data_IF_416998576789
#
_entry.id   IF_416998576789
#
_cell.length_a   1.000
_cell.length_b   1.000
_cell.length_c   1.000
_cell.angle_alpha   90.00
_cell.angle_beta   90.00
_cell.angle_gamma   90.00
#
_symmetry.space_group_name_H-M   'P 1'
#
loop_
_entity.id
_entity.type
_entity.pdbx_description
1 polymer ?
#
# COMPACT_ATOMS: atom_id res chain seq x y z
N UNK A 1 -47.47 -38.66 2.77
CA UNK A 1 -47.34 -37.28 2.87
C UNK A 1 -45.58 -37.15 2.18
N UNK A 2 -45.76 -37.46 1.12
CA UNK A 2 -44.32 -37.13 0.25
C UNK A 2 -44.60 -36.07 -0.48
N UNK A 3 -43.06 -35.03 -0.37
CA UNK A 3 -43.35 -33.46 -0.75
C UNK A 3 -43.54 -33.96 -2.18
N UNK A 4 -44.37 -33.52 -2.49
CA UNK A 4 -44.44 -32.70 -4.39
C UNK A 4 -43.38 -31.88 -4.38
N UNK A 5 -42.16 -32.41 -4.86
CA UNK A 5 -41.24 -31.72 -5.97
C UNK A 5 -42.21 -31.14 -7.15
N UNK A 6 -42.50 -30.18 -7.53
CA UNK A 6 -42.50 -29.10 -8.59
C UNK A 6 -41.57 -29.77 -9.84
N UNK A 7 -42.46 -30.47 -10.78
CA UNK A 7 -41.69 -29.98 -12.24
C UNK A 7 -40.80 -29.24 -12.99
N UNK A 8 -41.41 -27.94 -12.30
CA UNK A 8 -40.33 -26.89 -12.47
C UNK A 8 -39.07 -26.71 -11.93
N UNK A 9 -39.26 -26.95 -10.80
CA UNK A 9 -37.86 -27.28 -9.39
C UNK A 9 -37.16 -28.23 -10.46
N UNK A 10 -37.31 -29.30 -10.60
CA UNK A 10 -36.51 -30.14 -11.36
C UNK A 10 -35.86 -29.44 -13.14
N UNK A 11 -36.47 -28.83 -13.70
CA UNK A 11 -36.21 -28.49 -14.82
C UNK A 11 -35.03 -27.13 -14.68
N UNK A 12 -35.53 -26.13 -13.37
CA UNK A 12 -34.31 -25.07 -12.91
C UNK A 12 -33.16 -25.85 -12.41
N UNK A 13 -33.30 -26.77 -11.26
CA UNK A 13 -32.03 -27.89 -11.12
C UNK A 13 -31.70 -28.29 -12.14
N UNK A 14 -32.28 -28.74 -13.14
CA UNK A 14 -31.03 -29.29 -14.64
C UNK A 14 -30.44 -28.21 -15.22
N UNK A 15 -31.24 -27.05 -15.64
CA UNK A 15 -31.21 -25.84 -16.35
C UNK A 15 -29.92 -25.24 -15.35
N UNK A 16 -29.84 -25.14 -14.21
CA UNK A 16 -29.01 -24.61 -13.29
C UNK A 16 -27.51 -25.80 -13.15
N UNK A 17 -28.24 -26.85 -12.81
CA UNK A 17 -26.76 -27.71 -13.47
C UNK A 17 -25.77 -27.91 -14.58
N UNK A 18 -26.52 -27.79 -15.64
CA UNK A 18 -25.75 -27.51 -17.39
C UNK A 18 -25.41 -26.21 -16.94
N UNK A 19 -26.02 -25.29 -16.78
CA UNK A 19 -24.79 -23.97 -16.51
C UNK A 19 -23.66 -24.15 -16.01
N UNK A 20 -23.59 -24.85 -14.80
CA UNK A 20 -22.71 -24.79 -14.21
C UNK A 20 -21.25 -25.36 -14.55
N UNK A 21 -21.81 -26.96 -15.15
CA UNK A 21 -20.66 -27.48 -15.90
C UNK A 21 -20.34 -27.06 -16.92
N UNK A 22 -21.03 -26.62 -17.58
CA UNK A 22 -20.40 -25.61 -19.00
C UNK A 22 -19.72 -24.60 -17.98
N UNK A 23 -20.27 -23.53 -17.31
CA UNK A 23 -18.96 -22.58 -16.94
C UNK A 23 -17.94 -23.35 -16.65
N UNK A 24 -18.01 -24.13 -15.55
CA UNK A 24 -16.66 -24.68 -15.03
C UNK A 24 -15.98 -25.37 -16.47
N UNK A 25 -16.14 -26.23 -17.00
CA UNK A 25 -15.53 -26.52 -18.78
C UNK A 25 -14.74 -25.26 -19.07
N UNK A 26 -16.03 -24.24 -19.52
CA UNK A 26 -15.10 -23.01 -19.69
C UNK A 26 -14.24 -22.83 -18.75
N UNK A 27 -14.06 -22.30 -17.61
CA UNK A 27 -13.20 -22.18 -17.33
C UNK A 27 -11.68 -22.80 -17.13
N UNK A 28 -11.76 -24.20 -16.73
CA UNK A 28 -11.18 -25.18 -16.86
C UNK A 28 -10.83 -24.95 -18.30
N UNK A 29 -11.33 -25.06 -19.37
CA UNK A 29 -10.43 -25.80 -21.00
C UNK A 29 -9.60 -24.14 -21.24
N UNK A 30 -10.47 -23.42 -20.92
CA UNK A 30 -9.70 -21.51 -21.58
C UNK A 30 -9.34 -20.75 -20.56
N UNK A 31 -8.96 -21.06 -18.69
CA UNK A 31 -8.43 -20.35 -18.06
C UNK A 31 -6.84 -21.03 -17.53
N UNK A 32 -7.60 -22.43 -16.75
CA UNK A 32 -7.03 -23.17 -15.54
C UNK A 32 -5.83 -23.91 -16.47
N UNK A 33 -5.94 -24.43 -17.75
CA UNK A 33 -5.34 -25.57 -18.52
C UNK A 33 -4.35 -24.59 -19.46
N UNK A 34 -4.91 -23.35 -19.73
CA UNK A 34 -3.74 -22.72 -20.34
C UNK A 34 -2.69 -22.03 -19.60
N UNK A 35 -2.74 -21.88 -18.39
CA UNK A 35 -2.69 -21.43 -17.56
C UNK A 35 -1.06 -22.01 -17.09
N UNK A 36 -1.86 -23.55 -16.49
CA UNK A 36 -0.82 -24.37 -16.08
C UNK A 36 0.36 -24.92 -17.48
N UNK A 37 0.23 -24.48 -18.48
CA UNK A 37 0.84 -24.67 -19.73
C UNK A 37 1.83 -23.63 -20.01
N UNK A 38 1.37 -22.49 -19.27
CA UNK A 38 2.02 -20.96 -19.57
C UNK A 38 1.33 -20.53 -21.13
N UNK A 39 0.42 -21.36 -21.69
CA UNK A 39 0.35 -20.55 -22.88
C UNK A 39 -0.85 -19.15 -22.77
N UNK A 40 -0.32 -18.33 -22.98
CA UNK A 40 -0.79 -16.97 -23.47
C UNK A 40 -1.77 -16.57 -24.85
N UNK A 41 -2.94 -16.30 -24.88
CA UNK A 41 -3.72 -16.27 -26.00
C UNK A 41 -3.95 -14.60 -26.67
N UNK A 42 -3.12 -13.63 -25.92
CA UNK A 42 -2.69 -12.11 -26.02
C UNK A 42 -4.22 -11.55 -25.82
N UNK A 43 -5.16 -12.47 -25.09
CA UNK A 43 -6.40 -11.87 -24.65
C UNK A 43 -6.48 -10.69 -23.85
N UNK A 44 -5.28 -10.58 -22.86
CA UNK A 44 -5.18 -10.04 -21.32
C UNK A 44 -4.64 -8.88 -22.04
N UNK A 45 -3.47 -8.85 -23.32
CA UNK A 45 -2.64 -7.62 -23.78
C UNK A 45 -3.92 -6.63 -24.23
N UNK A 46 -5.14 -7.19 -25.15
CA UNK A 46 -5.75 -6.43 -26.00
C UNK A 46 -6.83 -5.99 -25.21
N UNK A 47 -7.18 -6.52 -23.94
CA UNK A 47 -8.32 -6.71 -23.01
C UNK A 47 -7.45 -5.04 -22.43
N UNK A 48 -6.23 -5.20 -21.90
CA UNK A 48 -5.85 -4.05 -21.27
C UNK A 48 -5.58 -2.51 -22.12
N UNK A 49 -5.18 -2.79 -23.39
CA UNK A 49 -5.06 -1.82 -24.17
C UNK A 49 -6.47 -1.15 -24.67
N UNK A 50 -7.56 -2.19 -24.80
CA UNK A 50 -8.71 -1.63 -25.22
C UNK A 50 -9.00 -0.79 -24.11
N UNK A 51 -8.75 -0.95 -22.28
CA UNK A 51 -9.07 0.30 -21.61
C UNK A 51 -8.47 1.09 -21.70
N UNK A 52 -7.10 1.30 -21.69
CA UNK A 52 -6.20 2.47 -21.25
C UNK A 52 -7.05 3.47 -22.61
N UNK A 53 -7.21 3.16 -23.97
CA UNK A 53 -7.70 3.49 -24.52
C UNK A 53 -9.45 4.11 -24.70
N UNK A 54 -10.01 3.54 -23.97
CA UNK A 54 -11.04 3.88 -23.38
C UNK A 54 -11.32 5.06 -21.86
N UNK A 55 -9.94 5.12 -20.87
CA UNK A 55 -10.24 5.74 -19.83
C UNK A 55 -9.48 6.93 -20.44
N UNK A 56 -8.29 7.06 -21.28
CA UNK A 56 -8.13 8.04 -22.08
C UNK A 56 -8.91 8.69 -22.52
N UNK A 57 -9.72 8.43 -23.64
CA UNK A 57 -11.14 8.95 -23.96
C UNK A 57 -11.83 9.52 -23.34
N UNK A 58 -11.95 9.10 -22.13
CA UNK A 58 -13.09 9.70 -20.85
C UNK A 58 -12.59 10.69 -20.50
N UNK A 59 -11.16 10.12 -20.03
CA UNK A 59 -10.65 11.84 -19.42
C UNK A 59 -10.26 12.76 -20.69
N UNK A 60 -10.08 12.81 -21.29
CA UNK A 60 -10.29 14.10 -22.84
C UNK A 60 -11.64 14.17 -22.88
N UNK A 61 -12.49 14.18 -22.72
CA UNK A 61 -13.98 14.42 -22.62
C UNK A 61 -14.22 15.23 -21.53
N UNK A 62 -13.70 14.44 -20.13
CA UNK A 62 -13.73 15.49 -18.91
C UNK A 62 -13.26 16.51 -19.06
N UNK A 63 -11.64 16.78 -19.38
CA UNK A 63 -11.53 17.80 -19.49
C UNK A 63 -11.92 18.78 -20.26
N UNK A 64 -12.51 18.48 -21.41
CA UNK A 64 -13.36 19.16 -22.27
C UNK A 64 -14.27 20.02 -21.85
N UNK A 65 -14.83 18.91 -20.94
CA UNK A 65 -16.83 19.38 -20.68
C UNK A 65 -15.98 20.46 -19.19
N UNK A 66 -15.14 20.12 -17.93
CA UNK A 66 -14.89 20.84 -17.43
C UNK A 66 -14.40 22.63 -17.80
N UNK A 67 -13.34 22.75 -19.02
CA UNK A 67 -13.15 23.74 -19.84
C UNK A 67 -14.30 24.47 -19.63
N UNK A 68 -15.35 23.84 -20.40
CA UNK A 68 -16.28 24.52 -21.16
C UNK A 68 -17.42 24.63 -20.06
N UNK A 69 -17.28 24.10 -18.61
CA UNK A 69 -17.83 24.82 -17.88
C UNK A 69 -17.32 25.81 -15.89
N UNK A 70 -16.52 26.06 -16.67
CA UNK A 70 -15.03 27.02 -16.04
C UNK A 70 -14.58 26.40 -14.59
N UNK A 71 -14.78 25.14 -14.58
CA UNK A 71 -14.54 24.19 -13.20
C UNK A 71 -13.21 23.32 -13.13
N UNK A 72 -12.02 23.35 -12.28
CA UNK A 72 -11.05 22.98 -12.22
C UNK A 72 -11.29 21.49 -12.00
N UNK A 73 -10.87 20.42 -12.71
CA UNK A 73 -11.31 19.43 -12.37
C UNK A 73 -10.09 18.34 -11.48
N UNK A 74 -8.72 18.88 -11.55
CA UNK A 74 -7.56 18.85 -11.29
C UNK A 74 -7.02 20.01 -10.46
N UNK A 75 -7.03 19.95 -8.76
CA UNK A 75 -6.51 21.14 -8.36
C UNK A 75 -5.14 20.38 -8.74
N UNK A 76 -4.63 21.79 -10.03
CA UNK A 76 -3.07 21.43 -9.82
C UNK A 76 -2.15 21.36 -8.14
N UNK A 77 -2.09 20.54 -8.01
CA UNK A 77 -0.38 20.63 -7.17
C UNK A 77 0.51 21.27 -7.72
N UNK A 78 0.40 22.36 -7.48
CA UNK A 78 1.54 23.43 -7.78
C UNK A 78 2.76 22.43 -7.33
N UNK A 79 3.11 22.18 -8.61
CA UNK A 79 4.49 21.96 -8.55
C UNK A 79 5.24 23.22 -8.27
N UNK A 80 4.85 24.04 -8.27
CA UNK A 80 5.48 25.19 -7.57
C UNK A 80 5.20 25.89 -5.95
N UNK A 81 4.54 24.80 -5.15
CA UNK A 81 4.70 24.65 -3.88
C UNK A 81 5.51 23.52 -3.29
N UNK A 82 6.12 23.16 -4.31
CA UNK A 82 7.52 22.42 -3.80
C UNK A 82 8.49 23.08 -4.61
N UNK A 83 8.60 24.79 -4.14
CA UNK A 83 9.50 25.08 -4.03
C UNK A 83 10.20 24.64 -2.27
N UNK A 84 11.19 23.84 -2.29
CA UNK A 84 11.65 23.72 -0.92
C UNK A 84 11.76 24.64 -0.57
N UNK A 85 10.75 25.10 0.79
CA UNK A 85 11.26 26.72 1.52
C UNK A 85 12.11 26.06 2.05
N UNK A 86 13.70 26.93 2.03
CA UNK A 86 14.79 26.31 2.97
C UNK A 86 14.06 26.16 4.44
N UNK A 87 14.67 25.29 5.42
CA UNK A 87 13.89 25.43 6.61
C UNK A 87 14.62 26.82 7.22
N UNK A 88 13.79 28.23 6.90
CA UNK A 88 14.13 28.78 7.54
C UNK A 88 13.51 28.88 9.47
N UNK A 89 14.37 28.79 10.06
CA UNK A 89 13.97 29.32 11.46
C UNK A 89 12.50 29.44 12.07
N UNK A 90 11.78 28.93 12.11
CA UNK A 90 10.42 29.18 12.74
C UNK A 90 9.78 30.60 13.59
N UNK A 91 11.51 31.48 14.34
CA UNK A 91 11.43 32.59 14.69
C UNK A 91 11.75 33.12 13.52
N UNK A 92 12.59 33.24 12.20
CA UNK A 92 12.03 33.83 11.87
C UNK A 92 11.63 34.25 10.26
N UNK A 93 10.56 33.44 10.62
CA UNK A 93 9.60 33.75 9.79
C UNK A 93 8.42 34.59 10.51
N UNK A 94 8.65 34.27 11.91
CA UNK A 94 7.62 34.94 12.10
C UNK A 94 7.92 36.83 12.65
N UNK A 95 9.35 36.56 12.49
CA UNK A 95 10.02 38.60 12.69
C UNK A 95 9.59 38.88 11.12
N UNK A 96 9.59 38.27 10.17
CA UNK A 96 9.26 38.57 9.21
C UNK A 96 7.65 38.92 8.41
N UNK A 97 7.01 38.49 9.43
CA UNK A 97 5.40 38.64 9.66
C UNK A 97 5.46 39.58 10.44
N UNK A 98 6.24 40.00 11.61
CA UNK A 98 5.58 41.04 12.05
C UNK A 98 6.33 42.61 11.37
N UNK A 99 7.62 42.22 10.81
CA UNK A 99 7.72 43.32 9.98
C UNK A 99 6.80 43.72 8.61
N UNK A 100 6.04 42.67 8.41
CA UNK A 100 5.13 43.22 6.87
C UNK A 100 4.45 43.88 7.70
N UNK A 101 3.81 43.21 8.97
CA UNK A 101 2.66 43.86 9.32
C UNK A 101 2.90 45.87 9.98
N UNK A 102 4.06 45.62 10.76
CA UNK A 102 4.52 46.90 10.87
C UNK A 102 4.94 47.76 9.94
N UNK A 103 5.36 47.60 8.71
CA UNK A 103 5.51 47.90 7.53
C UNK A 103 3.66 48.63 7.02
N UNK A 104 2.82 48.07 7.31
CA UNK A 104 1.43 48.29 6.60
C UNK A 104 0.84 49.41 7.66
N UNK A 105 1.37 49.68 8.88
CA UNK A 105 1.26 50.63 9.81
C UNK A 105 1.04 51.73 9.68
N UNK A 106 2.66 51.83 9.20
CA UNK A 106 3.50 53.10 8.93
C UNK A 106 3.16 54.02 7.75
N UNK A 107 2.38 53.59 7.03
CA UNK A 107 2.09 54.29 5.61
C UNK A 107 0.91 55.53 6.09
N UNK A 108 0.51 55.82 7.36
CA UNK A 108 -0.75 56.35 8.33
C UNK A 108 -0.32 57.61 8.96
N UNK A 109 1.16 57.56 9.33
CA UNK A 109 1.63 58.73 10.43
C UNK A 109 3.12 58.58 10.11
N UNK A 110 3.82 59.94 10.12
CA UNK A 110 5.08 60.44 10.28
C UNK A 110 5.82 60.26 11.35
N UNK A 111 7.45 59.89 11.24
CA UNK A 111 8.05 60.66 12.38
C UNK A 111 8.12 59.72 13.63
N UNK A 112 8.73 59.04 14.06
CA UNK A 112 10.15 59.50 14.90
C UNK A 112 11.02 58.51 15.08
N UNK A 113 12.26 58.46 15.10
CA UNK A 113 13.58 57.46 14.68
C UNK A 113 13.72 57.37 16.25
N UNK A 114 13.17 56.06 16.65
CA UNK A 114 14.16 55.51 18.08
C UNK A 114 14.54 54.14 17.63
N UNK A 115 16.21 53.92 17.66
CA UNK A 115 16.73 52.70 17.59
C UNK A 115 16.15 51.22 17.90
N UNK A 116 15.93 50.21 17.74
CA UNK A 116 15.02 49.36 18.50
C UNK A 116 16.22 48.41 19.26
N UNK A 117 15.47 48.30 20.47
CA UNK A 117 16.42 47.81 21.56
C UNK A 117 16.16 46.27 21.48
N UNK A 118 16.29 45.24 21.92
CA UNK A 118 16.56 43.60 21.42
C UNK A 118 15.06 43.75 22.77
N UNK A 119 13.98 44.35 22.75
CA UNK A 119 12.82 43.85 23.60
C UNK A 119 12.66 42.47 23.46
N UNK A 120 12.59 42.05 24.81
CA UNK A 120 11.86 40.66 24.61
C UNK A 120 10.70 40.00 23.82
N UNK A 121 10.69 39.46 23.28
CA UNK A 121 9.83 38.82 22.30
C UNK A 121 8.53 38.54 22.83
N UNK A 122 7.81 39.80 23.66
CA UNK A 122 6.47 39.23 24.11
C UNK A 122 5.62 39.23 22.88
N UNK A 123 4.43 38.29 23.01
CA UNK A 123 3.27 37.88 21.79
C UNK A 123 2.48 39.22 21.82
N UNK A 124 3.02 39.41 20.69
CA UNK A 124 1.52 40.13 19.40
C UNK A 124 0.21 39.29 18.80
N UNK A 125 -0.90 40.10 19.14
CA UNK A 125 -2.23 39.39 18.81
C UNK A 125 -1.96 38.84 17.55
N UNK A 126 -1.30 39.64 16.35
CA UNK A 126 -0.85 39.33 15.27
C UNK A 126 -0.42 37.77 14.90
N UNK A 127 0.04 37.06 16.18
CA UNK A 127 1.11 36.10 15.87
C UNK A 127 -0.10 35.20 16.20
N UNK A 128 -1.22 35.02 16.63
CA UNK A 128 -2.41 33.92 16.46
C UNK A 128 -2.40 33.64 14.95
N UNK A 129 -2.87 34.77 13.93
CA UNK A 129 -2.68 34.42 12.26
C UNK A 129 -1.75 33.60 11.97
N UNK A 130 -0.37 33.70 12.34
CA UNK A 130 1.01 32.80 11.88
C UNK A 130 0.54 31.52 12.05
N UNK A 131 0.07 30.90 13.82
CA UNK A 131 0.03 29.71 14.16
C UNK A 131 -1.29 29.35 13.26
N UNK A 132 -2.47 29.97 13.08
CA UNK A 132 -3.40 29.20 12.56
C UNK A 132 -3.29 28.70 11.27
N UNK A 133 -2.37 29.94 10.35
CA UNK A 133 -1.61 29.51 9.22
C UNK A 133 -1.01 28.04 9.05
N UNK A 134 0.33 28.33 10.03
CA UNK A 134 0.85 27.20 10.16
C UNK A 134 -0.14 25.66 10.13
N UNK A 135 -1.19 26.00 11.54
CA UNK A 135 -2.14 25.07 11.55
C UNK A 135 -2.81 24.39 10.24
N UNK A 136 -2.67 25.29 9.61
CA UNK A 136 -3.77 24.96 8.31
C UNK A 136 -2.72 24.53 7.15
N UNK A 137 -1.32 25.05 6.93
CA UNK A 137 -0.51 24.14 6.46
C UNK A 137 0.35 22.96 6.77
N UNK A 138 0.07 22.71 7.80
CA UNK A 138 0.22 21.49 8.64
C UNK A 138 -0.72 20.46 8.30
N UNK A 139 -2.07 20.68 7.85
CA UNK A 139 -3.10 19.84 7.73
C UNK A 139 -3.20 19.92 5.78
N UNK A 140 -2.44 20.72 5.11
CA UNK A 140 -2.56 20.62 3.78
C UNK A 140 -1.31 19.78 3.36
N UNK A 141 -0.59 20.03 3.76
CA UNK A 141 0.89 19.58 3.51
C UNK A 141 1.34 18.10 4.29
N UNK A 142 -0.16 17.64 4.71
CA UNK A 142 0.09 16.37 5.79
C UNK A 142 -0.07 14.92 4.41
N UNK A 143 1.61 14.56 4.26
CA UNK A 143 2.20 13.86 3.82
C UNK A 143 1.76 12.47 3.92
N UNK A 144 1.41 12.55 5.95
CA UNK A 144 1.43 10.71 6.28
C UNK A 144 0.16 10.11 6.13
N UNK A 145 -0.81 11.06 6.63
CA UNK A 145 -1.90 10.44 6.61
C UNK A 145 -2.84 10.15 5.18
N UNK A 146 -2.11 11.01 4.15
CA UNK A 146 -2.73 10.40 3.21
C UNK A 146 -1.97 9.07 2.58
N UNK A 147 -1.10 8.63 3.21
CA UNK A 147 -0.49 7.41 2.70
C UNK A 147 -1.07 6.59 3.25
N UNK A 148 -2.42 6.77 4.28
CA UNK A 148 -3.36 5.58 4.33
C UNK A 148 -4.65 5.68 4.11
N UNK A 149 -4.78 6.61 3.02
CA UNK A 149 -5.97 6.83 1.56
C UNK A 149 -5.77 6.14 0.73
N UNK A 150 -6.57 5.47 -0.54
CA UNK A 150 -6.26 5.86 -1.98
C UNK A 150 -5.95 6.55 -2.35
N UNK A 151 -4.76 6.22 -3.32
CA UNK A 151 -4.10 7.13 -4.37
C UNK A 151 -5.36 7.92 -5.19
N UNK A 152 -5.31 8.82 -5.59
CA UNK A 152 -6.11 9.93 -5.93
C UNK A 152 -5.36 9.92 -7.38
N UNK A 153 -6.31 9.38 -8.19
CA UNK A 153 -5.85 9.41 -9.80
C UNK A 153 -6.57 10.68 -11.08
N UNK A 154 -5.14 11.34 -11.48
CA UNK A 154 -5.24 12.13 -12.16
C UNK A 154 -6.36 11.72 -13.46
N UNK A 155 -6.26 10.30 -13.82
CA UNK A 155 -7.31 10.16 -14.94
C UNK A 155 -8.42 9.22 -14.45
N UNK A 156 -9.76 9.26 -15.29
CA UNK A 156 -10.88 8.68 -14.81
C UNK A 156 -10.77 7.25 -15.59
N UNK A 157 -10.80 6.44 -14.76
CA UNK A 157 -10.56 4.86 -14.88
C UNK A 157 -12.50 3.96 -14.87
N UNK A 158 -13.52 4.74 -14.92
CA UNK A 158 -14.89 4.89 -14.72
C UNK A 158 -15.11 3.81 -13.26
N UNK A 159 -14.08 4.02 -12.37
CA UNK A 159 -14.46 3.63 -11.11
C UNK A 159 -14.67 4.88 -10.13
N UNK A 160 -16.08 4.79 -9.22
CA UNK A 160 -16.77 5.81 -8.67
C UNK A 160 -16.16 5.91 -7.57
N UNK A 161 -15.38 4.95 -6.51
CA UNK A 161 -14.76 4.80 -5.93
C UNK A 161 -13.27 5.56 -5.90
N UNK A 162 -12.61 5.74 -6.74
CA UNK A 162 -11.60 6.05 -7.03
C UNK A 162 -10.87 7.67 -7.32
N UNK A 163 -12.66 8.24 -7.69
CA UNK A 163 -12.83 9.32 -7.90
C UNK A 163 -13.56 10.21 -6.90
N UNK A 164 -13.35 10.90 -5.93
CA UNK A 164 -14.01 12.01 -5.23
C UNK A 164 -15.03 12.78 -5.68
N UNK A 165 -14.36 13.29 -7.19
CA UNK A 165 -15.00 14.67 -6.93
C UNK A 165 -16.20 14.39 -8.61
N UNK A 166 -16.43 12.94 -8.72
CA UNK A 166 -17.82 12.29 -9.89
C UNK A 166 -19.00 13.59 -10.19
N UNK A 167 -19.40 14.62 -9.91
CA UNK A 167 -20.32 15.22 -10.33
C UNK A 167 -20.84 15.29 -11.59
N UNK A 168 -21.45 14.59 -12.17
CA UNK A 168 -22.76 13.94 -13.62
C UNK A 168 -22.38 14.89 -14.58
N UNK A 169 -21.09 14.37 -15.18
CA UNK A 169 -20.34 15.79 -16.34
C UNK A 169 -21.17 15.35 -17.80
N UNK A 170 -21.18 14.23 -17.95
CA UNK A 170 -21.77 13.99 -19.28
C UNK A 170 -23.12 12.59 -19.83
N UNK A 171 -23.84 12.73 -20.12
CA UNK A 171 -24.97 11.28 -20.39
C UNK A 171 -24.13 10.37 -21.05
N UNK A 172 -23.12 10.68 -22.25
CA UNK A 172 -22.08 9.30 -22.65
C UNK A 172 -21.02 8.85 -21.59
N UNK A 173 -20.29 9.98 -21.13
CA UNK A 173 -19.66 9.15 -20.17
C UNK A 173 -20.43 8.38 -18.53
N UNK A 174 -21.98 8.86 -18.46
CA UNK A 174 -22.78 7.74 -17.31
C UNK A 174 -23.43 6.39 -18.16
N UNK A 175 -23.72 6.35 -19.45
CA UNK A 175 -24.13 5.22 -19.99
C UNK A 175 -22.59 4.65 -19.91
N UNK A 176 -21.64 4.62 -20.79
CA UNK A 176 -20.31 4.56 -20.49
C UNK A 176 -20.27 3.50 -18.90
N UNK A 177 -20.13 4.55 -17.79
CA UNK A 177 -20.00 3.89 -16.50
C UNK A 177 -20.52 2.95 -16.28
N UNK A 178 -22.39 2.82 -17.01
CA UNK A 178 -23.39 1.49 -16.36
C UNK A 178 -23.00 0.54 -17.03
N UNK A 179 -22.63 0.35 -18.63
CA UNK A 179 -21.87 -0.40 -19.30
C UNK A 179 -20.93 -1.25 -18.60
N UNK A 180 -19.89 -0.48 -17.70
CA UNK A 180 -19.12 -0.84 -16.82
C UNK A 180 -19.30 -1.08 -15.36
N UNK A 181 -20.05 -0.82 -14.56
CA UNK A 181 -20.75 -1.80 -13.86
C UNK A 181 -21.16 -3.14 -14.51
N UNK A 182 -22.13 -3.04 -14.98
CA UNK A 182 -22.78 -4.36 -15.34
C UNK A 182 -21.14 -5.17 -16.02
N UNK A 183 -20.30 -5.11 -17.17
CA UNK A 183 -19.15 -5.80 -17.33
C UNK A 183 -18.23 -6.29 -15.76
N UNK A 184 -18.12 -5.38 -15.01
CA UNK A 184 -17.80 -5.93 -14.05
C UNK A 184 -18.80 -6.45 -13.07
N UNK A 185 -19.68 -6.31 -12.34
CA UNK A 185 -20.26 -6.98 -11.24
C UNK A 185 -21.00 -8.23 -12.00
N UNK A 186 -21.79 -8.19 -13.65
CA UNK A 186 -22.03 -8.77 -13.91
C UNK A 186 -21.35 -9.97 -14.50
N UNK A 187 -20.26 -9.78 -14.74
CA UNK A 187 -19.37 -11.40 -15.94
C UNK A 187 -17.83 -11.04 -14.83
N UNK A 188 -17.16 -10.10 -14.55
CA UNK A 188 -15.69 -9.98 -13.58
C UNK A 188 -15.58 -10.63 -12.41
N UNK A 189 -16.35 -9.86 -11.40
CA UNK A 189 -16.64 -10.26 -9.94
C UNK A 189 -17.15 -11.20 -9.71
N UNK A 190 -17.83 -12.05 -10.57
CA UNK A 190 -18.68 -13.88 -10.60
C UNK A 190 -17.38 -14.70 -11.19
N UNK A 191 -16.69 -14.34 -12.32
CA UNK A 191 -15.64 -15.16 -12.41
C UNK A 191 -14.42 -15.11 -11.61
N UNK A 192 -13.86 -14.31 -11.16
CA UNK A 192 -13.07 -13.91 -10.00
C UNK A 192 -13.32 -14.65 -9.13
N UNK A 193 -14.62 -14.89 -8.58
CA UNK A 193 -15.41 -15.41 -7.51
C UNK A 193 -15.06 -17.17 -7.30
N UNK A 194 -15.61 -17.56 -8.74
CA UNK A 194 -15.74 -18.77 -8.38
C UNK A 194 -13.52 -19.12 -8.73
N UNK A 195 -12.68 -18.32 -9.29
CA UNK A 195 -11.79 -18.63 -9.65
C UNK A 195 -10.57 -18.52 -8.20
N UNK A 196 -11.23 -17.59 -7.30
CA UNK A 196 -10.95 -17.76 -6.18
C UNK A 196 -11.28 -18.65 -5.14
N UNK A 197 -12.30 -19.24 -5.02
CA UNK A 197 -12.57 -20.12 -4.52
C UNK A 197 -12.36 -21.48 -4.94
N UNK A 198 -12.08 -21.95 -6.30
CA UNK A 198 -11.78 -22.84 -6.89
C UNK A 198 -9.85 -23.29 -6.21
N UNK A 199 -9.32 -21.60 -6.65
CA UNK A 199 -8.21 -21.85 -5.87
C UNK A 199 -7.63 -22.23 -4.60
N UNK A 200 -8.63 -21.48 -3.83
CA UNK A 200 -8.57 -21.82 -2.27
C UNK A 200 -8.90 -23.01 -2.06
N UNK A 201 -9.87 -23.92 -2.39
CA UNK A 201 -10.44 -25.06 -2.17
C UNK A 201 -9.11 -25.79 -2.73
N UNK A 202 -8.25 -26.16 -3.70
CA UNK A 202 -7.35 -26.40 -4.52
C UNK A 202 -6.56 -26.45 -3.42
N UNK A 203 -5.81 -25.31 -2.88
CA UNK A 203 -4.62 -25.27 -2.14
C UNK A 203 -4.85 -25.67 -0.79
N UNK A 204 -6.12 -26.05 -0.21
CA UNK A 204 -6.26 -26.62 0.92
C UNK A 204 -5.75 -28.06 0.93
N UNK A 205 -6.80 -28.73 -0.60
CA UNK A 205 -6.75 -30.05 -0.69
C UNK A 205 -5.62 -30.59 -1.20
N UNK A 206 -4.67 -30.00 -1.83
CA UNK A 206 -2.99 -30.65 -2.20
C UNK A 206 -2.22 -30.17 -1.13
N UNK A 207 -2.29 -29.26 -0.81
CA UNK A 207 -1.44 -28.53 0.93
C UNK A 207 -2.00 -30.38 2.35
N UNK A 208 -2.81 -30.43 2.32
CA UNK A 208 -3.33 -31.10 2.81
C UNK A 208 -2.72 -32.89 2.75
N UNK A 209 -2.91 -33.07 1.10
CA UNK A 209 -2.35 -34.16 0.45
C UNK A 209 -0.66 -34.32 0.67
N UNK A 210 -0.50 -33.03 0.71
CA UNK A 210 1.37 -32.99 0.53
C UNK A 210 1.70 -33.47 2.33
N UNK A 211 0.68 -32.84 2.93
CA UNK A 211 1.41 -33.14 4.05
C UNK A 211 1.25 -34.57 4.86
N UNK A 212 0.67 -35.34 3.75
CA UNK A 212 0.42 -36.86 3.88
C UNK A 212 1.71 -37.88 3.23
N UNK A 213 2.46 -37.42 1.91
CA UNK A 213 3.01 -37.51 0.90
C UNK A 213 4.45 -36.76 1.78
N UNK A 214 4.88 -37.03 2.92
CA UNK A 214 6.07 -36.35 3.41
C UNK A 214 7.62 -36.21 2.89
N UNK A 215 8.04 -37.35 1.93
CA UNK A 215 9.45 -37.56 0.84
C UNK A 215 9.40 -37.20 -0.64
N UNK A 216 8.12 -36.38 -1.45
CA UNK A 216 8.25 -36.77 -2.56
C UNK A 216 8.25 -35.30 -3.05
N UNK A 217 8.05 -34.16 -2.39
CA UNK A 217 7.47 -32.78 -3.39
C UNK A 217 8.45 -31.86 -2.92
N UNK A 218 9.30 -31.58 -2.07
CA UNK A 218 10.76 -31.24 -2.27
C UNK A 218 11.09 -30.85 -3.67
N UNK A 219 11.52 -32.47 -4.50
CA UNK A 219 11.36 -32.45 -5.38
C UNK A 219 10.34 -31.60 -6.54
N UNK A 220 9.18 -31.85 -6.36
CA UNK A 220 8.24 -31.70 -7.81
C UNK A 220 8.01 -30.14 -7.08
N UNK A 221 8.12 -29.19 -6.23
CA UNK A 221 7.71 -27.78 -5.75
C UNK A 221 8.54 -27.33 -6.26
N UNK A 222 10.12 -27.47 -6.37
CA UNK A 222 11.41 -26.99 -6.92
C UNK A 222 11.39 -27.03 -8.34
N UNK A 223 10.83 -28.05 -9.10
CA UNK A 223 10.98 -28.28 -10.46
C UNK A 223 9.47 -27.19 -11.05
N UNK A 224 8.26 -27.63 -10.33
CA UNK A 224 7.17 -26.56 -10.76
C UNK A 224 7.50 -25.06 -10.91
N UNK A 225 8.51 -24.60 -10.02
CA UNK A 225 9.53 -23.03 -10.10
C UNK A 225 10.18 -22.63 -11.20
N UNK A 226 11.04 -24.23 -11.52
CA UNK A 226 11.66 -24.23 -12.44
C UNK A 226 11.09 -23.93 -14.11
N UNK A 227 10.10 -24.76 -14.36
CA UNK A 227 9.46 -24.89 -15.50
C UNK A 227 8.62 -23.58 -15.67
N UNK A 228 8.50 -22.41 -15.31
CA UNK A 228 7.64 -21.52 -14.97
C UNK A 228 8.87 -20.32 -15.85
N UNK A 229 10.26 -20.77 -16.50
CA UNK A 229 10.63 -20.49 -17.71
C UNK A 229 11.54 -18.63 -17.14
N UNK A 230 10.81 -18.01 -16.18
CA UNK A 230 11.52 -16.60 -16.18
C UNK A 230 12.18 -16.78 -14.99
N UNK A 231 13.83 -17.34 -15.04
CA UNK A 231 14.30 -16.74 -14.18
C UNK A 231 14.79 -15.28 -14.21
N UNK A 232 14.28 -14.82 -12.41
CA UNK A 232 14.31 -13.67 -12.35
C UNK A 232 15.73 -13.29 -12.00
N UNK A 233 16.12 -12.67 -12.21
CA UNK A 233 17.78 -11.92 -12.05
C UNK A 233 17.26 -11.60 -10.22
N UNK A 234 18.34 -11.81 -9.61
CA UNK A 234 18.47 -11.73 -8.03
C UNK A 234 16.89 -12.37 -7.21
N UNK A 235 16.72 -13.66 -7.65
CA UNK A 235 15.91 -14.19 -6.98
C UNK A 235 16.23 -14.61 -5.49
N UNK A 236 15.78 -14.62 -4.79
CA UNK A 236 16.42 -14.76 -2.85
C UNK A 236 16.23 -16.24 -3.12
N UNK A 237 17.79 -16.45 -2.20
CA UNK A 237 18.28 -17.86 -2.02
C UNK A 237 17.78 -18.44 -1.00
N UNK A 238 17.67 -19.84 -0.73
CA UNK A 238 17.57 -19.73 1.12
C UNK A 238 18.78 -19.83 1.88
N UNK A 239 17.94 -18.90 3.18
CA UNK A 239 18.94 -18.65 4.31
C UNK A 239 19.22 -17.15 4.09
N UNK A 240 18.05 -16.72 3.13
CA UNK A 240 18.12 -15.18 2.66
C UNK A 240 16.76 -14.44 3.48
N UNK A 241 16.49 -12.88 3.50
CA UNK A 241 15.83 -12.58 4.04
C UNK A 241 15.03 -11.97 2.54
N UNK A 242 13.36 -11.94 1.79
CA UNK A 242 13.45 -11.03 0.94
C UNK A 242 12.53 -10.24 1.77
N UNK A 243 12.71 -8.81 1.00
CA UNK A 243 12.06 -7.67 1.68
C UNK A 243 11.68 -6.95 0.79
N UNK A 244 9.78 -6.39 1.18
CA UNK A 244 9.23 -6.09 0.09
C UNK A 244 8.33 -4.92 0.85
N UNK A 245 8.48 -3.60 0.13
CA UNK A 245 7.27 -2.83 0.77
C UNK A 245 5.84 -3.11 0.11
N UNK A 246 4.91 -2.91 1.32
CA UNK A 246 3.49 -3.50 1.45
C UNK A 246 2.45 -2.51 0.89
N UNK A 247 1.71 -2.46 -0.30
CA UNK A 247 0.24 -1.91 -0.69
C UNK A 247 -0.55 -3.11 -0.09
N UNK A 248 -0.51 -4.20 -0.21
CA UNK A 248 -1.76 -5.23 0.07
C UNK A 248 -1.70 -6.44 0.69
N UNK A 249 -2.37 -7.10 1.30
CA UNK A 249 -2.44 -8.33 1.29
C UNK A 249 -2.26 -9.66 0.31
N UNK A 250 -2.53 -9.40 -0.80
CA UNK A 250 -2.38 -9.92 -1.82
C UNK A 250 -0.86 -10.07 -2.65
N UNK A 251 -0.12 -9.07 -1.74
CA UNK A 251 1.25 -9.07 -2.33
C UNK A 251 2.04 -10.51 -2.15
N UNK A 252 1.54 -11.44 -1.27
CA UNK A 252 2.24 -12.43 -0.73
C UNK A 252 1.73 -13.59 -1.38
N UNK A 253 0.43 -13.29 -2.55
CA UNK A 253 0.16 -14.44 -3.34
C UNK A 253 0.61 -14.15 -4.70
N UNK A 254 1.37 -12.66 -5.23
CA UNK A 254 1.86 -12.03 -6.28
C UNK A 254 3.31 -12.77 -6.26
N UNK A 255 3.87 -12.40 -5.10
CA UNK A 255 5.52 -12.71 -4.92
C UNK A 255 5.25 -14.44 -4.74
N UNK A 256 4.38 -15.13 -4.13
CA UNK A 256 4.34 -16.55 -4.08
C UNK A 256 4.60 -17.31 -5.55
N UNK A 257 3.57 -16.62 -6.39
CA UNK A 257 3.77 -17.00 -8.03
C UNK A 257 4.81 -16.74 -9.22
N UNK A 258 5.85 -15.49 -8.18
CA UNK A 258 7.36 -15.74 -8.92
C UNK A 258 7.97 -16.52 -8.43
N UNK A 259 7.88 -16.75 -6.76
CA UNK A 259 8.83 -18.04 -6.21
C UNK A 259 8.62 -17.95 -4.76
N UNK A 260 9.29 -19.31 -4.47
CA UNK A 260 8.62 -19.94 -3.24
C UNK A 260 9.25 -19.21 -1.78
N UNK A 261 8.24 -19.00 -0.40
CA UNK A 261 8.71 -18.20 0.73
C UNK A 261 7.93 -18.66 1.71
N UNK A 262 9.07 -18.54 2.58
CA UNK A 262 8.40 -18.81 4.48
C UNK A 262 7.91 -17.56 4.54
N UNK A 263 6.81 -17.52 4.89
CA UNK A 263 5.84 -16.21 5.31
C UNK A 263 5.87 -15.84 6.72
N UNK A 264 6.11 -14.69 7.12
CA UNK A 264 5.87 -14.58 8.38
C UNK A 264 4.44 -13.86 8.95
N UNK A 265 3.69 -14.10 9.68
CA UNK A 265 2.48 -13.43 10.00
C UNK A 265 1.92 -13.98 11.54
N UNK A 266 0.69 -12.96 11.79
CA UNK A 266 -0.15 -13.29 13.31
C UNK A 266 -0.73 -14.56 12.62
N UNK A 267 -0.76 -15.71 13.81
CA UNK A 267 -1.94 -16.86 13.85
C UNK A 267 -3.62 -15.78 13.72
N UNK A 268 -4.45 -16.39 12.93
CA UNK A 268 -5.51 -16.15 12.67
C UNK A 268 -6.53 -17.30 12.56
N UNK A 269 -8.02 -16.33 13.25
CA UNK A 269 -8.70 -17.88 13.29
C UNK A 269 -9.62 -18.10 12.51
N UNK A 270 -10.51 -19.03 12.23
CA UNK A 270 -11.46 -18.93 10.84
C UNK A 270 -10.80 -19.21 9.74
N UNK A 271 -11.30 -19.04 8.57
CA UNK A 271 -11.36 -19.80 7.21
C UNK A 271 -9.49 -18.97 6.70
N UNK A 272 -9.44 -18.03 7.38
CA UNK A 272 -7.81 -17.94 7.01
C UNK A 272 -6.86 -18.76 8.02
N UNK A 273 -7.27 -18.98 9.21
CA UNK A 273 -6.79 -20.15 10.32
C UNK A 273 -6.71 -21.51 9.82
N UNK A 274 -7.47 -21.54 8.99
CA UNK A 274 -7.94 -23.20 8.11
C UNK A 274 -6.84 -22.62 7.06
N UNK A 275 -6.32 -22.04 6.18
CA UNK A 275 -5.69 -21.99 5.20
C UNK A 275 -4.82 -22.19 5.83
N UNK A 276 -3.50 -21.65 6.76
CA UNK A 276 -2.28 -20.78 7.62
C UNK A 276 -2.12 -22.39 8.06
N UNK A 277 -2.80 -22.91 8.64
CA UNK A 277 -2.36 -24.61 9.01
C UNK A 277 -2.51 -25.68 7.64
N UNK A 278 -3.10 -25.61 7.01
CA UNK A 278 -2.72 -26.14 5.71
C UNK A 278 -1.38 -25.67 5.29
N UNK A 279 -1.13 -24.40 4.84
CA UNK A 279 0.35 -24.04 4.66
C UNK A 279 1.40 -24.81 5.32
N UNK A 280 1.18 -25.16 6.69
CA UNK A 280 2.49 -24.93 7.24
C UNK A 280 2.60 -26.57 7.16
N UNK A 281 2.07 -27.17 6.69
CA UNK A 281 1.80 -28.84 6.32
C UNK A 281 2.79 -29.38 4.84
N UNK A 282 2.93 -28.09 3.98
CA UNK A 282 3.97 -27.89 2.80
C UNK A 282 5.17 -27.30 3.34
N UNK A 283 4.87 -26.23 3.77
CA UNK A 283 5.96 -25.73 3.78
C UNK A 283 6.69 -24.67 5.88
N UNK A 284 7.87 -24.78 6.71
CA UNK A 284 7.48 -24.02 7.58
C UNK A 284 7.41 -22.72 7.90
N UNK A 285 6.52 -22.08 7.33
CA UNK A 285 5.74 -21.07 7.94
C UNK A 285 5.95 -20.54 9.26
N UNK A 286 6.53 -19.18 9.59
CA UNK A 286 6.56 -18.80 10.65
C UNK A 286 5.37 -18.13 11.15
N UNK A 287 4.47 -18.22 12.47
CA UNK A 287 3.38 -18.12 12.59
C UNK A 287 3.58 -17.68 13.79
N UNK A 288 3.21 -16.33 14.48
CA UNK A 288 3.47 -15.97 15.91
C UNK A 288 2.03 -15.71 16.61
N UNK A 289 1.83 -15.80 17.94
CA UNK A 289 0.50 -14.69 18.55
C UNK A 289 0.65 -13.68 19.02
N UNK A 290 -0.88 -13.28 18.66
CA UNK A 290 -0.47 -11.30 19.36
C UNK A 290 0.43 -11.29 20.16
N UNK A 291 0.96 -12.33 21.50
CA UNK A 291 1.69 -12.32 22.54
C UNK A 291 2.12 -11.77 21.98
N UNK A 292 3.27 -13.40 21.54
CA UNK A 292 4.72 -13.31 21.16
C UNK A 292 5.17 -12.44 20.08
N UNK A 293 4.61 -11.68 19.22
CA UNK A 293 5.16 -10.46 18.64
C UNK A 293 5.50 -9.37 19.41
N UNK A 294 5.04 -8.94 20.71
CA UNK A 294 5.37 -7.96 21.68
C UNK A 294 6.68 -8.38 22.05
N UNK A 295 7.24 -9.80 22.36
CA UNK A 295 8.46 -10.54 22.88
C UNK A 295 9.30 -9.84 21.22
N UNK A 296 10.14 -8.69 21.61
CA UNK A 296 11.08 -8.70 20.11
C UNK A 296 12.37 -10.03 20.23
N UNK A 297 13.33 -10.22 21.56
CA UNK A 297 13.87 -10.89 21.48
C UNK A 297 13.36 -12.46 21.03
N UNK A 298 12.37 -13.23 20.97
CA UNK A 298 11.86 -14.00 20.65
C UNK A 298 11.57 -13.84 19.32
N UNK A 299 11.09 -13.16 18.64
CA UNK A 299 11.06 -12.68 17.45
C UNK A 299 12.25 -12.83 16.45
N UNK A 300 13.17 -12.19 17.27
CA UNK A 300 14.66 -12.52 16.30
C UNK A 300 14.99 -13.49 16.47
N UNK A 301 15.24 -14.34 17.61
CA UNK A 301 15.26 -15.29 17.69
C UNK A 301 14.99 -16.37 16.76
N UNK A 302 13.81 -16.70 16.73
CA UNK A 302 12.77 -17.48 15.08
C UNK A 302 13.66 -17.54 14.11
N UNK A 303 13.38 -15.80 13.84
CA UNK A 303 13.95 -15.62 12.04
C UNK A 303 15.80 -16.53 11.89
N UNK A 304 16.36 -15.45 13.13
CA UNK A 304 17.66 -16.21 13.04
C UNK A 304 18.04 -17.42 12.54
N UNK A 305 16.99 -18.21 14.07
CA UNK A 305 17.20 -20.15 13.52
C UNK A 305 16.84 -20.37 12.46
N UNK A 306 15.73 -20.33 11.65
CA UNK A 306 15.21 -20.14 10.45
C UNK A 306 16.16 -19.91 9.24
N UNK A 307 16.46 -18.72 9.10
CA UNK A 307 17.83 -18.21 8.09
C UNK A 307 19.28 -19.66 8.42
N UNK A 308 19.56 -19.78 9.65
CA UNK A 308 20.58 -20.53 9.52
C UNK A 308 20.64 -22.15 8.86
N UNK A 309 18.87 -22.40 9.10
CA UNK A 309 18.53 -23.58 8.48
C UNK A 309 18.38 -23.19 6.65
N UNK A 310 19.73 -23.43 6.09
CA UNK A 310 19.58 -23.61 4.78
C UNK A 310 18.64 -24.49 4.20
N UNK A 311 17.78 -25.42 5.04
CA UNK A 311 17.21 -26.66 4.08
C UNK A 311 15.50 -25.73 3.67
N UNK A 312 15.71 -24.60 4.56
CA UNK A 312 14.33 -24.14 4.55
C UNK A 312 14.17 -22.51 3.70
N UNK A 313 13.08 -22.16 3.18
CA UNK A 313 12.85 -21.20 2.30
C UNK A 313 13.05 -19.81 2.76
N UNK A 314 13.65 -18.69 1.71
CA UNK A 314 13.94 -17.65 2.49
C UNK A 314 12.81 -16.74 2.60
N UNK A 315 12.85 -16.10 4.21
CA UNK A 315 11.85 -15.66 4.58
C UNK A 315 11.31 -14.46 3.65
N UNK A 316 10.36 -14.20 3.90
CA UNK A 316 9.20 -13.26 3.46
C UNK A 316 8.77 -12.18 3.98
N UNK A 317 8.93 -10.90 4.22
CA UNK A 317 8.93 -10.11 5.16
C UNK A 317 8.17 -8.58 4.73
N UNK A 318 7.41 -7.78 5.05
CA UNK A 318 6.99 -6.68 5.01
C UNK A 318 7.69 -6.31 5.89
N UNK A 319 8.97 -5.05 6.08
CA UNK A 319 8.52 -4.48 7.27
C UNK A 319 8.19 -3.27 7.88
N UNK A 320 7.50 -2.89 6.79
CA UNK A 320 6.19 -1.67 7.25
C UNK A 320 5.38 -1.91 8.30
N UNK A 321 4.79 -3.13 8.24
CA UNK A 321 4.15 -3.32 9.02
C UNK A 321 2.88 -3.30 8.94
N UNK A 322 2.29 -2.41 8.23
CA UNK A 322 0.59 -2.26 7.33
C UNK A 322 0.99 -1.75 6.25
N UNK A 323 -0.30 -2.40 5.57
CA UNK A 323 -0.09 -1.94 4.36
C UNK A 323 -0.47 -0.25 3.97
N UNK A 324 0.20 0.19 3.41
CA UNK A 324 0.91 1.10 3.07
C UNK A 324 -0.49 1.57 1.18
N UNK A 325 -0.52 3.37 0.90
CA UNK A 325 -0.90 3.25 -0.16
C UNK A 325 0.84 3.02 -1.34
N UNK A 326 -0.27 3.14 -2.63
CA UNK A 326 0.86 2.79 -3.68
C UNK A 326 1.68 3.76 -3.95
N UNK A 327 1.97 4.88 -2.99
CA UNK A 327 2.97 6.44 -3.78
C UNK A 327 3.66 6.49 -2.74
N UNK A 328 4.12 5.77 -1.33
CA UNK A 328 5.36 5.82 -0.81
C UNK A 328 5.69 4.28 -0.05
N UNK A 329 6.71 4.71 0.72
CA UNK A 329 7.23 3.85 1.85
C UNK A 329 7.10 3.79 2.93
N UNK A 330 6.57 3.65 3.73
CA UNK A 330 6.77 4.10 5.51
C UNK A 330 8.36 3.58 5.74
N UNK A 331 8.85 3.90 7.21
CA UNK A 331 9.83 3.21 7.87
C UNK A 331 9.69 1.90 8.19
N UNK A 332 11.28 1.03 7.88
CA UNK A 332 11.18 0.00 8.10
C UNK A 332 11.55 -0.43 9.35
N UNK A 333 10.76 -1.24 9.85
CA UNK A 333 11.09 -1.55 11.43
C UNK A 333 12.25 -2.80 11.14
N UNK A 334 13.31 -2.18 12.52
CA UNK A 334 14.62 -2.69 12.12
C UNK A 334 15.07 -3.86 12.92
N UNK A 335 14.00 -4.74 13.56
CA UNK A 335 13.92 -6.26 13.58
C UNK A 335 14.40 -7.53 12.40
N UNK A 336 13.93 -7.35 11.80
CA UNK A 336 14.50 -8.10 10.23
C UNK A 336 15.99 -8.22 9.83
N UNK A 337 16.40 -6.50 10.10
CA UNK A 337 17.78 -5.97 9.92
C UNK A 337 18.72 -6.46 10.57
N UNK A 338 18.61 -6.69 12.18
CA UNK A 338 19.06 -7.63 13.07
C UNK A 338 20.19 -8.51 12.97
N UNK A 339 19.10 -9.18 12.28
CA UNK A 339 19.55 -11.01 11.96
C UNK A 339 20.78 -11.09 11.46
N UNK A 340 21.56 -10.28 10.80
CA UNK A 340 22.69 -10.56 9.55
C UNK A 340 23.10 -11.23 8.33
N UNK A 341 21.58 -11.06 7.98
CA UNK A 341 21.68 -12.15 6.55
C UNK A 341 21.65 -11.10 5.68
N UNK A 342 21.93 -11.75 4.35
CA UNK A 342 21.54 -11.12 3.14
C UNK A 342 19.96 -11.13 2.51
N UNK A 343 19.94 -9.86 2.77
CA UNK A 343 18.30 -8.99 2.15
C UNK A 343 18.36 -9.37 0.64
N UNK A 344 17.41 -9.58 0.53
CA UNK A 344 16.85 -9.09 -0.98
C UNK A 344 15.96 -8.19 -1.45
N UNK A 345 16.23 -6.74 -1.43
CA UNK A 345 15.33 -6.11 -1.88
C UNK A 345 14.22 -6.22 -3.23
N UNK A 346 12.55 -5.86 -2.95
CA UNK A 346 11.83 -6.12 -4.00
C UNK A 346 10.88 -5.33 -3.94
N UNK A 347 10.88 -4.33 -4.90
CA UNK A 347 10.02 -3.28 -5.23
C UNK A 347 8.66 -3.71 -5.97
N UNK A 348 7.39 -3.79 -5.28
CA UNK A 348 5.98 -3.75 -6.22
C UNK A 348 5.58 -2.22 -6.12
N UNK A 349 4.94 -2.24 -7.69
CA UNK A 349 4.63 -0.68 -7.96
C UNK A 349 2.72 -1.60 -8.51
N UNK A 350 2.03 -0.93 -8.06
CA UNK A 350 0.64 -0.93 -8.56
C UNK A 350 0.34 -0.40 -10.11
N UNK A 351 -0.20 -0.58 -10.90
CA UNK A 351 -0.75 0.42 -11.83
C UNK A 351 -2.63 1.05 -11.46
N UNK A 352 -2.55 2.25 -10.51
CA UNK A 352 -4.14 2.27 -10.02
C UNK A 352 -4.87 2.75 -11.27
N UNK A 353 -4.67 2.85 -12.48
CA UNK A 353 -5.01 3.01 -13.39
C UNK A 353 -6.50 1.72 -13.91
N UNK A 354 -6.36 1.07 -13.37
CA UNK A 354 -6.95 -0.46 -13.49
C UNK A 354 -7.43 -0.92 -12.13
N UNK A 355 -7.16 -0.06 -11.08
CA UNK A 355 -7.95 -1.01 -10.01
C UNK A 355 -7.31 -0.53 -8.73
N UNK A 356 -7.72 -0.42 -7.71
CA UNK A 356 -7.00 -0.06 -6.21
C UNK A 356 -7.19 -1.29 -5.40
N UNK A 357 -5.63 -1.58 -5.64
CA UNK A 357 -5.26 -2.88 -5.05
C UNK A 357 -5.31 -2.20 -3.19
N UNK A 358 -4.75 -1.20 -2.99
CA UNK A 358 -4.98 -0.61 -1.51
C UNK A 358 -5.30 -1.65 -0.47
N UNK A 359 -5.27 -2.30 0.51
CA UNK A 359 -5.68 -2.42 1.71
C UNK A 359 -6.14 -1.48 2.97
N UNK A 360 -7.02 -0.30 3.03
CA UNK A 360 -7.31 0.17 4.50
C UNK A 360 -7.96 -0.91 5.47
N UNK A 361 -7.07 -1.33 5.84
CA UNK A 361 -7.26 -2.61 7.32
C UNK A 361 -8.67 -1.16 8.56
N UNK A 362 -8.70 0.12 8.58
CA UNK A 362 -9.13 0.31 9.47
C UNK A 362 -10.67 1.06 9.03
N UNK A 363 -11.02 0.61 7.22
CA UNK A 363 -12.03 1.02 6.76
C UNK A 363 -12.79 0.32 6.49
N UNK A 364 -12.17 -0.93 6.20
CA UNK A 364 -12.82 -2.61 5.38
C UNK A 364 -12.23 -3.64 5.76
N UNK A 365 -13.23 -4.18 5.74
CA UNK A 365 -12.71 -5.97 6.59
C UNK A 365 -12.37 -6.93 5.10
N UNK A 366 -11.67 -7.73 5.17
CA UNK A 366 -11.07 -8.48 4.59
C UNK A 366 -11.82 -8.69 3.14
N UNK A 367 -12.87 -9.35 3.22
CA UNK A 367 -14.39 -9.59 2.40
C UNK A 367 -14.38 -8.42 1.86
N UNK A 368 -15.15 -7.28 2.22
CA UNK A 368 -15.35 -6.01 1.62
C UNK A 368 -14.23 -5.61 0.37
N UNK A 369 -13.08 -5.43 1.70
CA UNK A 369 -11.81 -5.31 0.63
C UNK A 369 -11.67 -6.64 -0.82
N UNK A 370 -11.76 -7.81 -0.61
CA UNK A 370 -11.53 -8.48 -1.66
C UNK A 370 -12.73 -8.34 -2.71
N UNK A 371 -13.61 -8.23 -2.49
CA UNK A 371 -15.16 -7.68 -2.93
C UNK A 371 -14.62 -6.85 -3.96
N UNK A 372 -14.01 -5.78 -3.53
CA UNK A 372 -13.96 -4.20 -3.87
C UNK A 372 -12.85 -4.05 -4.91
N UNK A 373 -11.62 -5.36 -4.41
CA UNK A 373 -10.81 -5.41 -5.53
C UNK A 373 -10.88 -6.35 -6.88
N UNK A 374 -11.52 -7.55 -6.59
CA UNK A 374 -12.23 -8.42 -7.69
C UNK A 374 -13.02 -7.72 -8.49
N UNK A 375 -13.81 -6.59 -7.95
CA UNK A 375 -14.57 -5.49 -8.80
C UNK A 375 -14.15 -4.83 -9.85
N UNK A 376 -12.55 -4.40 -9.59
CA UNK A 376 -11.36 -3.37 -10.41
C UNK A 376 -11.75 -3.94 -11.40
N UNK A 377 -10.96 -3.06 -12.87
CA UNK A 377 -10.80 -3.69 -13.77
C UNK A 377 -9.95 -5.05 -14.45
N UNK A 378 -8.65 -4.82 -13.76
CA UNK A 378 -7.80 -5.09 -13.46
C UNK A 378 -6.66 -5.00 -12.50
N UNK A 379 -6.35 -5.92 -11.61
CA UNK A 379 -4.98 -5.76 -10.94
C UNK A 379 -3.67 -5.94 -11.32
N UNK A 380 -3.18 -5.13 -11.64
CA UNK A 380 -1.91 -4.87 -12.29
C UNK A 380 -0.69 -4.34 -11.91
N UNK A 381 0.78 -4.73 -11.72
CA UNK A 381 1.33 -4.43 -11.02
C UNK A 381 2.76 -5.02 -12.10
N UNK A 382 4.01 -4.17 -11.23
CA UNK A 382 5.22 -4.13 -11.58
C UNK A 382 5.78 -4.92 -10.08
N UNK A 383 6.80 -5.97 -10.33
CA UNK A 383 7.46 -6.13 -9.43
C UNK A 383 9.24 -6.33 -9.87
N UNK A 384 9.93 -5.60 -9.33
CA UNK A 384 11.28 -5.74 -9.20
C UNK A 384 12.16 -6.07 -7.98
N UNK A 385 13.07 -7.69 -8.73
CA UNK A 385 14.14 -7.90 -8.19
C UNK A 385 15.45 -6.94 -7.78
N UNK A 386 15.66 -6.51 -7.41
CA UNK A 386 17.05 -5.79 -6.44
C UNK A 386 18.16 -6.42 -6.10
N UNK A 387 19.52 -6.20 -6.32
CA UNK A 387 20.63 -6.84 -6.15
C UNK A 387 20.47 -7.07 -4.34
N UNK A 388 21.35 -8.52 -3.97
CA UNK A 388 21.41 -8.56 -2.78
C UNK A 388 22.03 -7.97 -1.70
N UNK A 389 21.72 -7.28 -0.72
CA UNK A 389 22.60 -6.32 0.03
C UNK A 389 22.55 -7.40 1.61
N UNK A 390 23.78 -7.09 2.07
CA UNK A 390 23.94 -7.08 3.11
C UNK A 390 24.72 -5.57 4.03
N UNK A 391 24.31 -6.12 5.38
CA UNK A 391 25.04 -4.64 5.92
C UNK A 391 26.57 -4.49 5.97
N UNK A 392 26.86 -3.43 5.53
CA UNK A 392 27.99 -2.93 5.66
C UNK A 392 28.80 -2.47 7.08
N UNK A 393 30.12 -2.42 6.91
CA UNK A 393 31.27 -2.54 7.98
C UNK A 393 30.87 -1.30 8.52
N UNK A 394 30.28 -1.04 9.95
CA UNK A 394 29.88 0.39 10.82
C UNK A 394 28.60 0.50 10.97
N UNK A 395 27.91 0.11 9.19
CA UNK A 395 26.15 -0.25 9.57
C UNK A 395 25.13 -1.04 10.55
N UNK A 396 24.72 0.07 11.38
CA UNK A 396 23.90 -0.70 12.08
C UNK A 396 22.54 -1.02 11.68
N UNK A 397 21.85 -1.64 12.22
CA UNK A 397 20.53 -2.24 12.05
C UNK A 397 19.55 -1.33 11.14
N UNK A 398 19.15 0.09 11.65
CA UNK A 398 18.61 1.25 11.10
C UNK A 398 19.04 1.69 10.09
N UNK A 399 20.54 2.20 10.15
CA UNK A 399 21.28 2.70 8.45
C UNK A 399 20.94 1.51 7.56
N UNK A 400 21.03 0.29 7.87
CA UNK A 400 20.74 -0.73 6.71
C UNK A 400 19.42 -0.80 6.46
N UNK A 401 18.27 -0.71 7.26
CA UNK A 401 17.14 -0.93 7.05
C UNK A 401 16.53 0.59 5.88
N UNK A 402 17.03 1.77 6.36
CA UNK A 402 17.20 2.60 5.61
C UNK A 402 17.65 2.90 4.32
N UNK A 403 18.82 1.93 3.56
CA UNK A 403 19.58 1.82 2.98
C UNK A 403 18.84 1.27 2.11
N UNK A 404 18.00 -0.16 2.80
CA UNK A 404 17.28 -1.04 1.41
C UNK A 404 16.33 -0.44 1.43
N UNK A 405 15.40 0.11 2.50
CA UNK A 405 14.07 0.93 2.24
C UNK A 405 14.17 1.91 1.05
N UNK A 406 15.37 2.76 1.10
CA UNK A 406 15.44 3.57 0.09
C UNK A 406 16.30 3.21 -1.56
N UNK A 407 16.21 2.23 -1.43
CA UNK A 407 16.48 1.28 -2.78
C UNK A 407 15.25 1.21 -3.71
N UNK A 408 14.57 0.59 -2.44
CA UNK A 408 13.16 -0.15 -2.95
C UNK A 408 12.22 1.25 -3.69
N UNK A 409 12.12 1.91 -2.37
CA UNK A 409 11.67 3.55 -3.38
C UNK A 409 12.02 4.24 -4.26
N UNK A 410 13.42 4.06 -4.34
CA UNK A 410 14.01 4.62 -5.76
C UNK A 410 13.20 3.76 -7.07
N UNK A 411 13.30 2.46 -6.81
CA UNK A 411 13.31 1.31 -7.89
C UNK A 411 11.44 1.60 -7.97
N UNK A 412 10.58 1.19 -7.26
CA UNK A 412 9.08 1.59 -7.88
C UNK A 412 8.87 3.42 -7.77
N UNK A 413 9.78 4.53 -7.77
CA UNK A 413 9.09 6.00 -7.78
C UNK A 413 8.16 6.06 -6.48
N UNK A 414 8.64 5.52 -5.60
CA UNK A 414 7.71 5.93 -4.22
C UNK A 414 8.52 7.11 -3.32
N UNK A 415 7.85 7.80 -2.35
CA UNK A 415 8.38 8.29 -1.87
C UNK A 415 8.69 8.10 -0.38
N UNK A 416 10.25 8.19 0.04
CA UNK A 416 10.85 7.59 0.99
C UNK A 416 10.07 8.08 2.45
N UNK A 417 9.61 7.88 2.94
CA UNK A 417 9.05 8.44 4.41
C UNK A 417 9.77 7.95 5.51
N UNK A 418 10.09 8.68 6.26
CA UNK A 418 10.47 8.30 8.02
C UNK A 418 9.78 8.14 9.27
N UNK A 419 8.45 8.26 8.92
CA UNK A 419 7.75 7.86 9.38
C UNK A 419 7.05 6.52 9.54
N UNK A 420 6.51 6.10 10.90
CA UNK A 420 6.43 4.68 11.57
C UNK A 420 4.75 4.59 10.88
N UNK A 421 4.61 3.28 9.75
CA UNK A 421 3.33 2.65 9.44
C UNK A 421 2.04 2.93 10.83
N UNK A 422 2.73 2.76 12.05
CA UNK A 422 1.82 2.73 13.20
C UNK A 422 0.99 4.00 13.38
N UNK A 423 1.11 5.16 12.64
CA UNK A 423 0.60 6.52 12.71
C UNK A 423 -0.87 6.18 12.26
N UNK A 424 -1.06 5.01 11.10
CA UNK A 424 -2.31 4.41 11.10
C UNK A 424 -3.83 4.15 12.06
N UNK A 425 -3.16 3.79 13.44
CA UNK A 425 -4.22 3.81 14.55
C UNK A 425 -3.67 4.71 15.36
N UNK A 426 -2.62 4.83 15.52
CA UNK A 426 -1.53 5.65 16.97
C UNK A 426 -1.92 6.93 16.89
N UNK A 427 -2.34 7.72 17.62
CA UNK A 427 -1.49 9.42 17.25
C UNK A 427 0.02 9.25 17.65
N UNK A 428 0.48 10.20 17.24
CA UNK A 428 1.76 10.55 17.68
C UNK A 428 2.04 10.72 18.66
N UNK A 429 3.18 10.17 19.33
CA UNK A 429 3.08 10.15 20.91
C UNK A 429 3.54 11.85 21.47
N UNK A 430 3.56 11.61 22.80
CA UNK A 430 3.26 12.89 23.32
C UNK A 430 4.45 13.88 23.55
N UNK A 431 5.12 13.01 23.59
CA UNK A 431 6.82 13.68 23.73
C UNK A 431 7.22 14.32 22.47
N UNK A 432 6.65 14.11 21.12
CA UNK A 432 6.93 15.11 20.20
C UNK A 432 6.04 15.77 20.11
N UNK A 433 4.73 15.87 20.60
CA UNK A 433 3.88 17.10 20.67
C UNK A 433 4.45 17.95 21.61
N UNK A 434 4.78 17.53 22.83
CA UNK A 434 5.27 18.54 23.73
C UNK A 434 6.85 19.07 23.54
N UNK A 435 7.64 18.65 22.27
CA UNK A 435 8.80 19.65 21.40
C UNK A 435 8.13 20.24 20.84
N UNK A 436 7.52 20.00 19.84
CA UNK A 436 6.87 20.61 19.11
C UNK A 436 6.01 22.39 19.71
N UNK A 437 5.10 21.89 20.99
CA UNK A 437 4.80 22.88 21.84
C UNK A 437 5.69 23.92 22.36
N UNK A 438 7.11 22.84 22.92
CA UNK A 438 8.27 23.72 23.48
C UNK A 438 8.57 24.04 22.18
N UNK A 439 8.92 24.39 21.28
CA UNK A 439 9.27 25.03 20.67
C UNK A 439 8.35 26.45 19.79
N UNK A 440 7.24 26.45 20.08
CA UNK A 440 6.26 27.32 20.11
C UNK A 440 6.23 28.18 21.24
N UNK A 441 6.38 27.58 22.71
CA UNK A 441 6.63 28.36 23.44
C UNK A 441 7.75 29.34 23.68
N UNK A 442 8.88 28.62 23.08
CA UNK A 442 10.01 29.29 23.15
C UNK A 442 10.12 30.80 22.38
N UNK A 443 8.87 30.58 21.56
CA UNK A 443 9.15 31.81 20.67
C UNK A 443 7.95 32.49 21.23
N UNK A 444 7.18 32.61 22.03
CA UNK A 444 6.03 33.01 22.49
C UNK A 444 6.96 34.30 23.79
N UNK A 445 7.77 33.31 24.55
CA UNK A 445 8.17 33.73 25.76
C UNK A 445 9.43 34.07 25.84
N UNK A 446 10.08 34.51 24.65
CA UNK A 446 11.45 34.17 24.55
C UNK A 446 12.35 33.60 25.29
N UNK A 447 13.73 33.56 24.96
CA UNK A 447 14.85 32.79 25.72
C UNK A 447 15.23 33.45 26.74
N UNK A 448 14.27 33.38 27.89
CA UNK A 448 15.02 33.97 29.32
C UNK A 448 15.75 32.83 29.08
N UNK A 449 16.81 33.28 29.27
CA UNK A 449 18.24 32.24 30.28
C UNK A 449 17.89 32.73 31.92
N UNK A 450 17.43 31.86 32.34
CA UNK A 450 17.33 31.54 34.11
C UNK A 450 18.64 32.50 34.45
N UNK A 451 18.67 33.42 34.88
CA UNK A 451 19.43 34.66 35.36
C UNK A 451 19.37 33.83 36.74
N UNK A 452 20.49 32.75 36.99
CA UNK A 452 20.53 32.08 38.15
C UNK A 452 20.89 33.55 39.64
N UNK A 453 20.29 33.41 39.99
CA UNK A 453 19.78 34.18 41.22
C UNK A 453 21.50 33.78 41.83
N UNK A 454 22.24 34.69 42.01
CA UNK A 454 23.59 34.41 43.14
C UNK A 454 23.06 34.86 44.26
#
# INVERSE_FOLDING_TARGET
>A
MGPFMSPFNNLLCMLLGISFTVWFTLLLVFIIVPAIFGLSFGIRRLYMKTLLKVFEWATVRMERGAKEKNHLLYKPYSLNSIIAKEPTSLEDELKEIRRNCSSRELDGSASTTTSPSPSSSEFEMSDTFYFCRRGIESIVDDEVTKCFTAEELESWNLLTRSNNNFNHISTSLTVLWGLGVVIRYGFLLPLRLTLAITGVSLLVVFTAMIGFLSMLFEFLHKYCVTLNGNVTLFQPNNGGICVANHTSPIDVIILASDGCYAMVGQIHGGLMGLIQRSMVKACPHIWFERSEVKDRHLVAKRLSDHVKDKSKLPILIFPEGTCINNTSVMMFKKGSFEIGSTVYPVAIKYDPRFGEAFWNSSKFGMVNYLLRMMSSWAIVCSVWYLPPMSRQEGEDAVQFANRVKAAIARQGGLVDLLWDGGLKRGKVKDTFKEEQQKLYSKILVGTQEVRSRS
#
